data_IF_050112011280
#
_entry.id   IF_050112011280
#
_cell.length_a   1.000
_cell.length_b   1.000
_cell.length_c   1.000
_cell.angle_alpha   90.00
_cell.angle_beta   90.00
_cell.angle_gamma   90.00
#
_symmetry.space_group_name_H-M   'P 1'
#
loop_
_entity.id
_entity.type
_entity.pdbx_description
1 polymer ?
#
# COMPACT_ATOMS: atom_id res chain seq x y z
N UNK A 1 6.02 2.19 -24.79
CA UNK A 1 6.08 1.31 -24.08
C UNK A 1 4.78 0.81 -23.97
N UNK A 2 4.32 -0.57 -23.46
CA UNK A 2 3.23 -0.99 -23.13
C UNK A 2 2.99 -0.96 -21.70
N UNK A 3 1.78 -0.95 -21.27
CA UNK A 3 0.94 -0.79 -19.92
C UNK A 3 1.66 -2.03 -19.08
N UNK A 4 1.38 -3.21 -19.86
CA UNK A 4 2.20 -4.46 -19.67
C UNK A 4 3.63 -4.55 -19.35
N UNK A 5 4.48 -3.96 -20.53
CA UNK A 5 5.70 -4.21 -20.05
C UNK A 5 6.31 -3.25 -18.82
N UNK A 6 5.62 -1.81 -18.28
CA UNK A 6 6.11 -1.06 -17.71
C UNK A 6 5.91 -1.86 -16.43
N UNK A 7 4.61 -2.33 -16.15
CA UNK A 7 4.41 -3.42 -15.08
C UNK A 7 5.48 -4.42 -14.62
N UNK A 8 5.63 -5.38 -15.86
CA UNK A 8 6.54 -6.03 -15.35
C UNK A 8 7.78 -5.73 -15.39
N UNK A 9 8.45 -4.90 -15.61
CA UNK A 9 9.63 -4.07 -15.42
C UNK A 9 9.08 -3.38 -13.98
N UNK A 10 8.70 -3.25 -13.45
CA UNK A 10 7.88 -2.74 -11.76
C UNK A 10 8.17 -4.05 -10.68
N UNK A 11 7.25 -5.35 -11.46
CA UNK A 11 7.42 -6.56 -10.51
C UNK A 11 8.94 -6.75 -10.71
N UNK A 12 9.41 -6.81 -12.03
CA UNK A 12 11.24 -7.28 -11.27
C UNK A 12 12.41 -6.30 -10.65
N UNK A 13 11.26 -5.08 -10.61
CA UNK A 13 12.72 -4.10 -9.46
C UNK A 13 12.02 -4.75 -8.04
N UNK A 14 11.15 -4.84 -7.82
CA UNK A 14 10.82 -5.46 -6.41
C UNK A 14 11.45 -6.94 -6.22
N UNK A 15 11.31 -7.68 -7.31
CA UNK A 15 11.68 -8.81 -6.88
C UNK A 15 13.14 -8.67 -6.78
N UNK A 16 13.88 -8.33 -7.33
CA UNK A 16 15.25 -8.28 -6.89
C UNK A 16 15.57 -7.78 -5.71
N UNK A 17 14.86 -6.36 -5.56
CA UNK A 17 15.04 -5.68 -4.48
C UNK A 17 14.69 -6.89 -2.83
N UNK A 18 13.68 -7.19 -3.18
CA UNK A 18 13.51 -8.64 -1.96
C UNK A 18 14.24 -9.96 -2.29
N UNK A 19 14.85 -10.29 -3.14
CA UNK A 19 15.85 -11.04 -3.37
C UNK A 19 17.09 -10.71 -2.42
N UNK A 20 17.49 -9.63 -3.05
CA UNK A 20 18.74 -9.12 -2.60
C UNK A 20 18.63 -8.81 -0.42
N UNK A 21 17.74 -8.64 -0.36
CA UNK A 21 16.88 -8.42 1.10
C UNK A 21 16.80 -9.42 1.97
N UNK A 22 16.41 -10.59 1.09
CA UNK A 22 16.75 -12.03 1.99
C UNK A 22 17.96 -12.68 2.01
N UNK A 23 18.97 -12.35 0.96
CA UNK A 23 20.41 -12.24 0.66
C UNK A 23 20.72 -11.76 1.99
N UNK A 24 20.46 -10.49 2.23
CA UNK A 24 21.13 -9.94 3.14
C UNK A 24 20.77 -9.98 4.74
N UNK A 25 19.78 -10.47 4.50
CA UNK A 25 19.09 -10.70 6.33
C UNK A 25 19.61 -11.49 6.29
N UNK A 26 19.07 -13.06 5.65
CA UNK A 26 20.77 -14.18 6.14
C UNK A 26 22.01 -13.92 6.56
N UNK A 27 22.47 -12.98 5.61
CA UNK A 27 24.04 -12.96 6.34
C UNK A 27 23.69 -12.34 7.39
N UNK A 28 23.56 -11.45 7.63
CA UNK A 28 22.90 -11.01 9.19
C UNK A 28 22.64 -11.79 10.53
N UNK A 29 21.57 -12.77 9.88
CA UNK A 29 21.58 -13.44 11.01
C UNK A 29 22.70 -14.38 10.98
N UNK A 30 23.56 -15.11 10.00
CA UNK A 30 24.85 -15.92 10.24
C UNK A 30 25.72 -15.11 10.74
N UNK A 31 25.26 -13.59 10.64
CA UNK A 31 26.89 -13.12 11.41
C UNK A 31 25.97 -12.58 12.48
N UNK A 32 25.13 -12.29 13.16
CA UNK A 32 24.98 -11.05 14.41
C UNK A 32 23.37 -12.50 15.10
N UNK A 33 23.09 -13.04 14.51
CA UNK A 33 21.97 -13.80 15.33
C UNK A 33 20.86 -12.94 14.89
N UNK A 34 20.36 -13.31 16.10
CA UNK A 34 19.04 -12.26 16.28
C UNK A 34 19.07 -11.00 17.00
N UNK A 35 19.70 -9.85 16.25
CA UNK A 35 20.07 -8.92 16.80
C UNK A 35 19.16 -7.72 16.44
N UNK A 36 19.27 -6.54 17.39
CA UNK A 36 18.46 -5.30 16.80
C UNK A 36 18.59 -4.91 15.05
N UNK A 37 19.72 -5.23 14.94
CA UNK A 37 20.30 -4.76 13.55
C UNK A 37 19.13 -6.09 12.39
N UNK A 38 19.36 -7.54 12.56
CA UNK A 38 18.53 -7.98 12.20
C UNK A 38 17.07 -7.94 12.40
N UNK A 39 16.54 -7.25 13.50
CA UNK A 39 15.11 -6.70 13.02
C UNK A 39 14.26 -5.49 12.29
N UNK A 40 15.61 -4.36 12.65
CA UNK A 40 15.49 -3.44 11.44
C UNK A 40 15.70 -4.05 10.11
N UNK A 41 16.28 -4.79 9.81
CA UNK A 41 16.28 -5.19 8.46
C UNK A 41 15.48 -6.16 8.14
N UNK A 42 14.50 -6.90 8.61
CA UNK A 42 13.39 -7.78 8.67
C UNK A 42 12.55 -6.89 8.66
N UNK A 43 11.85 -5.40 9.67
CA UNK A 43 11.21 -4.58 8.95
C UNK A 43 11.44 -3.93 7.73
N UNK A 44 12.97 -3.59 7.47
CA UNK A 44 12.31 -3.12 5.69
C UNK A 44 12.16 -3.96 4.96
N UNK A 45 12.80 -5.14 4.76
CA UNK A 45 11.85 -6.27 3.96
C UNK A 45 10.90 -6.89 3.96
N UNK A 46 10.13 -6.43 5.34
CA UNK A 46 8.64 -6.39 5.21
C UNK A 46 7.58 -5.75 4.76
N UNK A 47 8.37 -4.11 5.09
CA UNK A 47 8.25 -3.11 3.68
C UNK A 47 8.15 -3.02 2.10
N UNK A 48 9.18 -3.94 1.61
CA UNK A 48 9.21 -4.55 0.26
C UNK A 48 8.30 -5.13 0.27
N UNK A 49 7.83 -6.30 0.76
CA UNK A 49 6.79 -7.35 0.39
C UNK A 49 5.47 -6.46 0.47
N UNK A 50 4.69 -5.22 1.59
CA UNK A 50 4.00 -4.78 1.30
C UNK A 50 4.30 -4.07 0.13
N UNK A 51 5.13 -3.45 -0.28
CA UNK A 51 4.85 -2.31 -1.23
C UNK A 51 4.84 -3.06 -2.95
N UNK A 52 5.76 -4.21 -2.89
CA UNK A 52 4.91 -5.16 -3.75
C UNK A 52 3.75 -5.64 -4.24
N UNK A 53 3.42 -6.33 -2.74
CA UNK A 53 2.11 -6.65 -3.27
C UNK A 53 0.74 -5.30 -3.52
N UNK A 54 1.22 -4.11 -2.94
CA UNK A 54 -0.08 -3.05 -3.07
C UNK A 54 0.22 -2.85 -4.90
N UNK A 55 1.44 -3.14 -5.42
CA UNK A 55 1.97 -2.88 -6.54
C UNK A 55 1.23 -4.03 -7.38
N UNK A 56 1.58 -5.03 -6.86
CA UNK A 56 0.62 -6.05 -7.61
C UNK A 56 -1.01 -5.96 -8.30
N UNK A 57 -1.74 -6.36 -7.11
CA UNK A 57 -2.76 -6.02 -6.48
C UNK A 57 -3.66 -4.69 -7.08
N UNK A 58 -2.41 -3.63 -7.36
CA UNK A 58 -3.77 -2.55 -7.80
C UNK A 58 -3.31 -2.61 -9.23
N UNK A 59 -2.51 -3.61 -9.72
CA UNK A 59 -2.00 -3.52 -11.27
C UNK A 59 -2.30 -4.94 -12.54
N UNK A 60 -2.68 -6.14 -11.23
CA UNK A 60 -2.74 -7.38 -11.88
C UNK A 60 -3.54 -7.52 -13.16
N UNK A 61 -4.85 -6.92 -13.57
CA UNK A 61 -5.48 -6.72 -14.76
C UNK A 61 -4.85 -6.43 -15.76
N UNK A 62 -3.59 -5.84 -16.00
CA UNK A 62 -2.50 -5.46 -17.16
C UNK A 62 -1.63 -6.24 -17.19
N UNK A 63 -1.09 -7.15 -16.07
CA UNK A 63 0.12 -7.80 -15.91
C UNK A 63 -0.42 -9.19 -17.02
N UNK A 64 0.68 -9.25 -17.87
CA UNK A 64 0.54 -10.47 -18.61
C UNK A 64 0.03 -11.94 -18.42
N UNK A 65 0.28 -12.08 -16.59
CA UNK A 65 -0.65 -13.04 -16.21
C UNK A 65 -1.30 -12.50 -14.50
N UNK A 66 -2.64 -12.20 -14.92
CA UNK A 66 -3.16 -11.34 -14.04
C UNK A 66 -3.45 -12.64 -12.82
N UNK A 67 -4.16 -13.58 -12.71
CA UNK A 67 -4.04 -14.50 -11.89
C UNK A 67 -2.73 -14.47 -11.09
N UNK A 68 -2.00 -15.15 -11.22
CA UNK A 68 -0.63 -14.93 -10.53
C UNK A 68 -0.01 -14.34 -10.20
N UNK A 69 -0.07 -13.06 -10.51
CA UNK A 69 0.48 -11.49 -9.62
C UNK A 69 -0.60 -11.25 -9.16
N UNK A 70 -1.88 -11.47 -8.81
CA UNK A 70 -2.61 -11.07 -7.96
C UNK A 70 -2.79 -12.53 -6.54
N UNK A 71 -2.64 -13.55 -6.89
CA UNK A 71 -2.09 -14.30 -6.12
C UNK A 71 -0.62 -14.32 -5.33
N UNK A 72 0.40 -13.44 -5.93
CA UNK A 72 1.59 -13.36 -5.53
C UNK A 72 1.52 -12.25 -4.52
N UNK A 73 0.48 -11.27 -4.98
CA UNK A 73 0.73 -10.37 -4.10
C UNK A 73 -0.26 -10.24 -2.33
N UNK A 74 -0.90 -11.40 -2.66
CA UNK A 74 -1.72 -11.95 -1.49
C UNK A 74 -0.50 -12.61 -0.62
N UNK A 75 0.26 -13.61 -1.39
CA UNK A 75 1.22 -13.81 -0.31
C UNK A 75 2.05 -12.97 0.20
N UNK A 76 2.30 -12.13 -0.86
CA UNK A 76 3.43 -11.12 0.00
C UNK A 76 3.04 -10.41 1.04
N UNK A 77 1.46 -9.78 0.82
CA UNK A 77 0.40 -9.74 2.17
C UNK A 77 1.24 -10.50 3.12
N UNK A 78 0.23 -11.91 3.00
CA UNK A 78 0.39 -12.51 4.17
C UNK A 78 2.24 -12.69 4.90
N UNK A 79 3.44 -12.60 4.14
CA UNK A 79 4.79 -12.53 4.28
C UNK A 79 4.82 -11.55 5.45
N UNK A 80 4.92 -10.26 4.73
CA UNK A 80 4.90 -8.99 6.21
C UNK A 80 4.31 -8.46 6.46
N UNK A 81 3.15 -9.15 6.79
CA UNK A 81 2.21 -9.43 8.19
C UNK A 81 3.11 -10.53 8.79
N UNK A 82 3.31 -11.27 8.78
CA UNK A 82 4.29 -12.39 9.74
C UNK A 82 5.12 -11.63 10.11
N UNK A 83 6.37 -11.35 8.94
CA UNK A 83 7.38 -10.32 9.99
C UNK A 83 7.31 -9.02 10.67
N UNK A 84 5.93 -8.11 10.07
CA UNK A 84 5.84 -7.67 11.04
C UNK A 84 5.56 -7.63 12.31
N UNK A 85 4.86 -9.04 12.91
CA UNK A 85 4.35 -9.67 14.20
C UNK A 85 5.96 -9.99 14.80
N UNK A 86 6.76 -10.70 13.78
CA UNK A 86 7.81 -11.34 14.17
C UNK A 86 8.44 -10.29 15.03
N UNK A 87 8.94 -8.90 14.38
CA UNK A 87 9.60 -7.79 14.65
C UNK A 87 9.11 -7.16 15.95
N UNK A 88 7.69 -6.91 16.18
CA UNK A 88 7.16 -6.93 17.34
C UNK A 88 7.12 -7.59 18.78
N UNK A 89 6.88 -8.92 18.60
CA UNK A 89 6.84 -10.16 19.31
C UNK A 89 8.33 -10.30 19.81
N UNK A 90 9.23 -10.18 19.39
CA UNK A 90 10.62 -10.32 19.35
C UNK A 90 11.82 -8.91 19.68
N UNK A 91 11.03 -7.91 19.60
CA UNK A 91 11.69 -6.32 19.25
C UNK A 91 11.89 -6.16 20.98
N UNK A 92 10.93 -6.22 21.80
CA UNK A 92 11.39 -6.39 23.33
C UNK A 92 12.20 -6.56 23.77
N UNK A 93 12.62 -8.22 23.76
CA UNK A 93 13.57 -9.36 23.81
C UNK A 93 15.13 -8.85 23.60
N UNK A 94 15.34 -8.00 22.42
CA UNK A 94 16.33 -7.82 22.41
C UNK A 94 16.86 -6.56 22.54
N UNK A 95 15.73 -5.38 23.05
CA UNK A 95 15.75 -4.12 23.69
C UNK A 95 15.28 -3.44 22.42
N UNK A 96 14.86 -3.64 21.36
CA UNK A 96 14.59 -2.75 20.39
C UNK A 96 13.79 -1.83 20.32
N UNK A 97 14.26 -0.70 21.27
CA UNK A 97 12.84 0.00 21.57
C UNK A 97 12.56 1.12 20.58
N UNK A 98 13.30 1.39 19.30
CA UNK A 98 13.28 2.03 18.26
C UNK A 98 11.83 1.58 17.56
N UNK A 99 11.48 -0.31 17.61
CA UNK A 99 10.60 -0.50 17.32
C UNK A 99 9.13 0.01 17.66
N UNK A 100 8.68 0.26 18.42
CA UNK A 100 8.07 1.48 19.14
C UNK A 100 7.83 2.75 19.00
N UNK A 101 8.65 3.50 18.51
CA UNK A 101 9.15 4.81 18.13
C UNK A 101 8.45 5.19 16.97
N UNK A 102 8.33 3.90 15.73
CA UNK A 102 7.86 4.15 14.62
C UNK A 102 6.36 2.90 14.45
N UNK A 103 6.25 2.13 15.15
CA UNK A 103 5.49 0.88 14.77
C UNK A 103 3.66 1.91 14.55
N UNK A 104 3.09 3.09 15.32
CA UNK A 104 1.91 3.66 14.94
C UNK A 104 2.28 3.99 13.46
N UNK A 105 3.29 4.80 12.97
CA UNK A 105 3.66 4.87 11.30
C UNK A 105 3.54 3.78 10.78
N UNK A 106 4.25 2.45 10.83
CA UNK A 106 4.28 1.50 10.54
C UNK A 106 2.45 1.33 10.35
N UNK A 107 1.99 1.08 11.53
CA UNK A 107 0.10 0.42 11.57
C UNK A 107 -0.34 1.10 10.60
N UNK A 108 -0.08 2.67 10.67
CA UNK A 108 -0.73 3.98 9.56
C UNK A 108 -0.56 3.32 8.50
N UNK A 109 0.69 3.15 8.09
CA UNK A 109 0.99 2.52 6.78
C UNK A 109 0.25 1.48 5.78
N UNK A 110 0.08 0.90 6.77
CA UNK A 110 -0.78 -0.81 6.52
C UNK A 110 -2.24 -0.37 6.49
N UNK A 111 -3.01 0.19 7.43
CA UNK A 111 -3.94 0.69 7.38
C UNK A 111 -4.25 1.89 5.99
N UNK A 112 -3.75 2.47 5.60
CA UNK A 112 -3.83 3.29 4.40
C UNK A 112 -3.86 2.44 3.11
N UNK A 113 -2.66 1.61 2.96
CA UNK A 113 -2.52 0.56 1.80
C UNK A 113 -3.67 -0.20 2.04
N UNK A 114 -4.42 -1.04 2.87
CA UNK A 114 -5.22 -2.18 3.03
C UNK A 114 -6.64 -1.37 2.42
N UNK A 115 -6.82 -0.24 2.98
CA UNK A 115 -8.31 0.78 2.26
C UNK A 115 -7.86 0.93 0.97
N UNK A 116 -6.73 1.18 0.23
CA UNK A 116 -6.89 1.62 -1.08
C UNK A 116 -7.47 -0.15 -1.64
N UNK A 117 -6.78 -0.86 -0.95
CA UNK A 117 -7.16 -2.39 -2.15
C UNK A 117 -8.44 -2.35 -1.77
N UNK A 118 -9.11 -2.69 -0.38
CA UNK A 118 -10.63 -2.69 -0.22
C UNK A 118 -11.55 -1.46 -1.53
N UNK A 119 -11.15 -0.23 -1.30
CA UNK A 119 -11.92 0.68 -2.35
C UNK A 119 -11.89 0.11 -3.94
N UNK A 120 -11.12 -0.82 -3.94
CA UNK A 120 -10.86 -1.38 -5.30
C UNK A 120 -11.29 -3.19 -5.31
N UNK A 121 -12.40 -3.11 -4.27
CA UNK A 121 -13.33 -4.50 -4.52
C UNK A 121 -12.32 -5.34 -3.45
N UNK A 122 -11.41 -5.19 -3.40
CA UNK A 122 -10.50 -6.31 -2.63
C UNK A 122 -11.53 -6.36 -1.58
N UNK A 123 -11.47 -8.06 -0.95
CA UNK A 123 -11.75 -8.37 0.42
C UNK A 123 -10.91 -7.85 1.32
N UNK A 124 -11.36 -7.88 3.21
CA UNK A 124 -10.39 -7.81 3.81
C UNK A 124 -9.83 -8.78 4.38
N UNK A 125 -8.83 -9.09 3.98
CA UNK A 125 -8.45 -10.72 4.13
C UNK A 125 -7.44 -10.63 5.37
N UNK A 126 -7.26 -9.57 5.63
CA UNK A 126 -6.50 -9.19 6.88
C UNK A 126 -6.60 -8.72 8.42
N UNK A 127 -7.78 -8.36 8.29
CA UNK A 127 -8.64 -7.66 9.38
C UNK A 127 -7.81 -6.51 9.95
N UNK A 128 -8.19 -5.61 8.86
CA UNK A 128 -7.78 -4.08 9.10
C UNK A 128 -7.65 -3.51 10.65
N UNK A 129 -9.23 -4.33 11.09
CA UNK A 129 -10.38 -4.25 12.22
C UNK A 129 -8.91 -4.46 13.74
N UNK A 130 -8.22 -5.26 13.21
CA UNK A 130 -6.93 -5.82 14.10
C UNK A 130 -5.95 -4.37 14.44
N UNK A 131 -5.46 -3.61 13.13
CA UNK A 131 -4.62 -3.20 13.19
C UNK A 131 -5.03 -1.67 13.81
N UNK A 132 -6.35 -1.39 13.63
CA UNK A 132 -7.06 -0.16 14.18
C UNK A 132 -6.49 -0.37 15.58
N UNK A 133 -7.20 -1.61 15.97
CA UNK A 133 -7.35 -1.61 17.61
C UNK A 133 -5.49 -1.52 18.02
N UNK A 134 -4.95 -2.17 17.46
CA UNK A 134 -3.14 -2.19 17.69
C UNK A 134 -3.12 -0.50 17.86
N UNK A 135 -3.44 -0.09 16.63
CA UNK A 135 -2.51 1.63 16.59
C UNK A 135 -3.58 2.36 17.50
N UNK A 136 -4.83 2.23 17.74
CA UNK A 136 -5.16 2.81 19.23
C UNK A 136 -4.57 2.44 20.71
N UNK A 137 -4.22 1.23 21.03
CA UNK A 137 -3.52 1.11 21.88
C UNK A 137 -2.28 1.39 21.66
N UNK A 138 -1.84 1.78 21.09
CA UNK A 138 -0.04 2.75 20.79
C UNK A 138 -0.27 3.71 21.35
N UNK A 139 -1.62 4.48 20.37
CA UNK A 139 -2.05 6.05 20.57
C UNK A 139 -1.66 5.62 22.14
N UNK A 140 -2.66 5.01 22.94
CA UNK A 140 -3.29 5.07 24.54
C UNK A 140 -1.79 4.89 24.75
N UNK A 141 -1.05 3.98 24.89
CA UNK A 141 -0.21 3.67 25.92
C UNK A 141 0.99 4.99 25.76
N UNK A 142 1.45 5.39 24.66
CA UNK A 142 2.45 6.65 23.93
C UNK A 142 1.53 8.16 24.49
N UNK A 143 0.53 8.18 25.27
CA UNK A 143 -0.23 9.28 25.94
C UNK A 143 0.19 9.37 27.61
N UNK A 144 0.28 8.14 28.08
CA UNK A 144 1.18 7.97 29.36
C UNK A 144 2.52 8.74 29.18
N UNK A 145 3.40 9.13 27.92
CA UNK A 145 4.66 9.34 28.55
C UNK A 145 4.77 11.46 27.54
N UNK A 146 4.40 12.22 28.56
CA UNK A 146 4.83 13.28 28.28
C UNK A 146 5.63 13.38 27.08
N UNK A 147 6.61 12.96 26.72
CA UNK A 147 7.24 13.17 25.98
C UNK A 147 7.98 12.14 24.95
N UNK A 148 6.84 11.19 24.65
CA UNK A 148 6.64 10.10 23.61
C UNK A 148 6.82 10.97 22.26
N UNK A 149 8.35 10.02 21.63
CA UNK A 149 8.28 10.30 20.59
C UNK A 149 7.46 10.45 19.25
N UNK A 150 6.48 9.70 19.69
CA UNK A 150 5.50 9.43 18.40
C UNK A 150 4.95 11.38 18.86
N UNK A 151 5.35 12.22 19.55
CA UNK A 151 4.19 12.85 19.19
C UNK A 151 5.33 14.71 19.22
N UNK A 152 6.68 14.30 18.40
CA UNK A 152 7.49 15.24 17.91
C UNK A 152 6.95 15.93 16.97
N UNK A 153 6.14 15.54 15.91
CA UNK A 153 5.52 15.99 14.85
C UNK A 153 4.72 16.59 14.76
N UNK A 154 3.61 15.73 15.35
CA UNK A 154 2.19 15.52 15.46
C UNK A 154 1.74 15.53 17.26
N UNK A 155 0.51 16.02 17.14
CA UNK A 155 0.06 16.78 18.51
C UNK A 155 -0.66 14.43 18.51
N UNK A 156 -0.98 14.47 19.76
CA UNK A 156 -2.06 13.43 20.20
C UNK A 156 -3.02 13.41 19.74
N UNK A 157 -3.57 14.71 19.53
CA UNK A 157 -4.78 15.28 18.69
C UNK A 157 -5.04 15.08 17.29
N UNK A 158 -3.73 14.96 16.88
CA UNK A 158 -4.02 15.25 15.14
C UNK A 158 -3.46 13.53 15.09
N UNK A 159 -2.94 13.18 15.94
CA UNK A 159 -2.52 11.21 15.16
C UNK A 159 -4.06 10.71 15.68
N UNK A 160 -5.15 10.93 16.76
CA UNK A 160 -6.20 10.43 16.68
C UNK A 160 -7.07 10.58 15.78
N UNK A 161 -6.95 11.93 15.08
CA UNK A 161 -8.11 12.40 14.34
C UNK A 161 -7.64 11.64 12.71
N UNK A 162 -6.52 11.40 12.69
CA UNK A 162 -5.98 10.59 11.69
C UNK A 162 -6.00 9.31 11.82
N UNK A 163 -6.24 8.72 12.69
CA UNK A 163 -6.93 7.01 12.87
C UNK A 163 -8.63 7.06 12.93
N UNK A 164 -8.96 8.32 13.19
CA UNK A 164 -10.59 8.26 13.09
C UNK A 164 -10.84 8.40 11.87
N UNK A 165 -9.99 9.28 10.90
CA UNK A 165 -10.66 9.73 9.69
C UNK A 165 -10.30 8.11 8.92
N UNK A 166 -9.28 7.57 9.02
CA UNK A 166 -9.12 6.38 8.21
C UNK A 166 -10.34 5.04 9.27
N UNK A 167 -11.26 4.92 10.01
CA UNK A 167 -11.68 4.47 10.54
C UNK A 167 -12.98 4.65 9.72
N UNK A 168 -13.04 5.83 9.78
CA UNK A 168 -14.32 6.22 9.29
C UNK A 168 -14.37 6.00 7.63
N UNK A 169 -13.42 6.04 6.92
CA UNK A 169 -13.32 5.54 5.13
C UNK A 169 -13.72 4.13 5.12
N UNK A 170 -13.19 3.24 6.25
CA UNK A 170 -12.94 2.26 6.26
C UNK A 170 -14.54 1.60 6.71
N UNK A 171 -15.21 1.93 7.31
CA UNK A 171 -16.60 1.77 7.74
C UNK A 171 -17.40 2.02 6.84
N UNK A 172 -17.35 3.25 5.92
CA UNK A 172 -18.18 4.07 4.47
C UNK A 172 -17.77 2.75 3.45
N UNK A 173 -16.58 2.17 3.31
CA UNK A 173 -16.35 1.15 1.73
C UNK A 173 -16.84 -0.01 2.77
N UNK A 174 -17.25 -0.54 3.88
CA UNK A 174 -17.58 -1.52 4.05
C UNK A 174 -19.10 -1.75 4.10
N UNK A 175 -20.10 -0.30 4.49
CA UNK A 175 -21.18 -0.25 4.28
C UNK A 175 -21.88 -0.35 2.65
N UNK A 176 -20.95 0.28 2.10
CA UNK A 176 -21.36 -0.03 0.58
C UNK A 176 -20.92 -1.00 -0.22
N UNK A 177 -19.74 -1.70 0.10
CA UNK A 177 -20.04 -3.05 -0.12
C UNK A 177 -21.32 -4.34 0.41
N UNK A 178 -21.83 -3.90 1.53
CA UNK A 178 -23.08 -4.53 1.83
C UNK A 178 -23.98 -4.41 1.34
N UNK A 179 -24.20 -3.00 0.54
CA UNK A 179 -25.77 -3.08 -0.36
C UNK A 179 -25.42 -3.51 -1.46
N UNK A 180 -24.16 -3.77 -2.14
CA UNK A 180 -24.38 -4.36 -3.21
C UNK A 180 -24.23 -5.62 -3.36
N UNK A 181 -24.16 -6.33 -2.44
CA UNK A 181 -24.85 -8.04 -2.40
C UNK A 181 -26.29 -8.07 -1.61
N UNK A 182 -26.84 -7.01 -1.23
CA UNK A 182 -28.17 -6.82 -1.05
C UNK A 182 -29.27 -7.04 -2.77
N UNK A 183 -28.54 -6.37 -3.64
CA UNK A 183 -29.80 -6.07 -5.06
C UNK A 183 -29.41 -7.20 -5.98
N UNK A 184 -28.36 -8.10 -5.83
CA UNK A 184 -28.11 -9.38 -7.03
C UNK A 184 -29.64 -10.31 -6.93
N UNK A 185 -30.32 -10.33 -5.93
CA UNK A 185 -31.46 -11.75 -5.74
C UNK A 185 -32.48 -11.29 -5.95
N UNK A 186 -32.78 -9.73 -6.60
CA UNK A 186 -33.66 -9.17 -6.78
C UNK A 186 -34.35 -8.83 -8.72
N UNK A 187 -33.39 -8.81 -9.38
CA UNK A 187 -34.05 -8.33 -10.66
C UNK A 187 -33.69 -9.33 -11.82
N UNK A 188 -35.58 -10.08 -11.87
CA UNK A 188 -35.34 -10.86 -13.24
C UNK A 188 -36.57 -10.34 -14.14
N UNK A 189 -36.12 -9.13 -14.51
CA UNK A 189 -36.91 -8.77 -15.45
C UNK A 189 -36.24 -7.55 -16.60
N UNK A 190 -36.64 -8.03 -17.28
CA UNK A 190 -36.30 -7.40 -19.04
C UNK A 190 -36.03 -6.18 -18.86
N UNK A 191 -34.58 -5.44 -18.90
CA UNK A 191 -34.74 -4.11 -19.57
C UNK A 191 -33.42 -3.87 -19.96
N UNK A 192 -33.38 -3.59 -21.18
CA UNK A 192 -32.47 -3.00 -22.57
C UNK A 192 -32.27 -1.48 -22.26
N UNK A 193 -31.12 -1.42 -21.82
CA UNK A 193 -30.55 -0.18 -21.63
C UNK A 193 -29.30 0.18 -21.61
N UNK A 194 -28.91 1.12 -22.36
CA UNK A 194 -27.68 1.80 -22.58
C UNK A 194 -26.49 2.03 -21.94
N UNK A 195 -25.30 1.55 -22.49
CA UNK A 195 -24.30 2.23 -22.27
C UNK A 195 -23.32 2.81 -21.78
N UNK A 196 -23.60 3.44 -20.70
CA UNK A 196 -22.75 4.89 -19.80
C UNK A 196 -21.74 4.52 -18.53
N UNK A 197 -21.69 3.00 -18.30
CA UNK A 197 -21.01 2.67 -17.03
C UNK A 197 -19.56 2.34 -17.19
N UNK A 198 -18.89 2.98 -18.76
CA UNK A 198 -17.86 2.61 -18.74
C UNK A 198 -16.93 4.02 -18.41
N UNK A 199 -17.02 4.59 -18.34
CA UNK A 199 -16.59 6.01 -18.14
C UNK A 199 -15.86 6.23 -17.11
N UNK A 200 -16.83 5.88 -15.93
CA UNK A 200 -16.81 6.43 -14.68
C UNK A 200 -15.83 5.72 -14.17
N UNK A 201 -16.09 4.09 -14.45
CA UNK A 201 -15.20 3.05 -13.68
C UNK A 201 -13.77 3.18 -14.44
N UNK A 202 -13.22 3.67 -15.22
CA UNK A 202 -12.27 3.98 -16.06
C UNK A 202 -11.51 4.95 -14.99
N UNK A 203 -12.08 6.12 -15.13
CA UNK A 203 -10.90 7.79 -14.11
C UNK A 203 -11.04 6.66 -12.98
N UNK A 204 -11.91 6.19 -12.33
CA UNK A 204 -11.84 5.35 -10.69
C UNK A 204 -11.07 4.61 -10.65
N UNK A 205 -10.32 3.86 -11.58
CA UNK A 205 -8.95 3.03 -11.63
C UNK A 205 -8.02 3.57 -12.10
N UNK A 206 -7.58 4.81 -12.65
CA UNK A 206 -6.54 5.68 -12.60
C UNK A 206 -6.33 6.07 -11.58
N UNK A 207 -6.98 6.43 -11.10
CA UNK A 207 -6.82 7.14 -9.65
C UNK A 207 -6.33 6.63 -8.60
N UNK A 208 -7.05 5.05 -8.57
CA UNK A 208 -6.65 4.22 -7.59
C UNK A 208 -4.62 3.47 -8.09
N UNK A 209 -4.61 3.80 -8.97
CA UNK A 209 -3.25 3.42 -9.59
C UNK A 209 -2.01 4.21 -9.38
N UNK A 210 -2.43 5.72 -9.45
CA UNK A 210 -1.80 7.12 -8.86
C UNK A 210 -1.87 6.74 -7.70
N UNK A 211 -2.91 6.59 -6.87
CA UNK A 211 -2.54 6.40 -5.73
C UNK A 211 -1.68 5.25 -5.19
N UNK A 212 -1.63 4.32 -5.33
CA UNK A 212 -0.85 3.10 -5.09
C UNK A 212 0.81 3.79 -5.35
N UNK A 213 0.60 4.23 -6.69
CA UNK A 213 2.16 4.89 -7.12
C UNK A 213 2.53 5.61 -5.94
N UNK A 214 1.88 6.90 -5.42
CA UNK A 214 2.47 7.48 -4.72
C UNK A 214 2.52 6.64 -3.13
N UNK A 215 1.96 6.09 -2.68
CA UNK A 215 2.36 5.09 -1.34
C UNK A 215 3.09 4.22 -1.71
N UNK A 216 3.53 3.61 -2.81
CA UNK A 216 5.09 2.75 -2.91
C UNK A 216 5.37 4.10 -3.22
N UNK A 217 5.75 4.93 -3.99
CA UNK A 217 6.84 5.99 -3.82
C UNK A 217 7.10 6.32 -2.27
N UNK A 218 6.25 6.69 -1.41
CA UNK A 218 6.50 7.39 -0.51
C UNK A 218 7.15 6.04 0.81
N UNK A 219 6.78 5.33 0.72
CA UNK A 219 7.06 3.91 1.39
C UNK A 219 8.68 3.63 0.79
N UNK A 220 8.82 3.89 -0.55
CA UNK A 220 10.39 3.90 -0.62
C UNK A 220 11.24 4.74 -0.41
N UNK A 221 10.85 5.96 -0.41
CA UNK A 221 11.85 6.89 -0.11
C UNK A 221 11.57 6.80 2.00
N UNK A 222 10.73 6.88 2.54
CA UNK A 222 10.62 6.61 3.55
C UNK A 222 11.37 5.46 3.94
N UNK A 223 11.70 4.21 3.20
CA UNK A 223 12.62 3.46 3.58
C UNK A 223 13.78 3.55 3.20
N UNK A 224 15.04 4.14 4.39
CA UNK A 224 16.34 4.61 3.75
C UNK A 224 16.92 3.43 3.14
N UNK A 225 17.20 3.39 1.98
CA UNK A 225 17.79 2.41 1.23
C UNK A 225 19.54 1.93 1.67
N UNK A 226 19.68 0.95 1.45
CA UNK A 226 21.07 0.90 1.34
C UNK A 226 20.96 0.28 -0.40
N UNK A 227 20.33 0.58 -1.11
CA UNK A 227 20.92 0.49 -2.13
C UNK A 227 19.57 1.12 -3.32
N UNK A 228 20.31 2.63 -3.31
CA UNK A 228 19.79 3.89 -4.04
C UNK A 228 19.51 3.69 -5.42
N UNK A 229 20.18 2.69 -6.37
CA UNK A 229 19.88 2.52 -7.49
C UNK A 229 18.25 1.86 -8.16
N UNK A 230 18.13 0.57 -7.23
CA UNK A 230 16.92 -0.19 -7.19
C UNK A 230 15.72 0.39 -7.02
N UNK A 231 15.84 1.15 -6.47
CA UNK A 231 14.76 2.31 -5.76
C UNK A 231 14.55 3.62 -7.04
N UNK A 232 15.45 3.92 -7.13
CA UNK A 232 15.28 4.84 -8.57
C UNK A 232 14.61 4.54 -9.17
N UNK A 233 15.16 3.08 -9.67
CA UNK A 233 14.61 2.40 -10.69
C UNK A 233 13.15 2.00 -10.69
N UNK A 234 12.51 1.84 -9.51
CA UNK A 234 10.70 1.39 -9.22
C UNK A 234 10.60 2.43 -8.96
N UNK A 235 11.11 3.70 -8.87
CA UNK A 235 10.45 4.86 -8.57
C UNK A 235 9.99 5.68 -9.87
N UNK A 236 11.21 5.30 -10.90
CA UNK A 236 11.09 6.12 -12.49
C UNK A 236 9.66 4.75 -13.21
N UNK A 237 9.53 3.62 -12.60
CA UNK A 237 9.04 3.11 -13.31
C UNK A 237 7.34 2.93 -12.62
N UNK A 238 7.19 3.82 -11.65
CA UNK A 238 6.13 4.38 -11.04
C UNK A 238 5.59 5.19 -11.54
N UNK A 239 6.43 6.08 -12.06
CA UNK A 239 6.05 7.97 -12.61
C UNK A 239 6.13 7.58 -13.82
N UNK A 240 6.55 6.61 -14.68
CA UNK A 240 6.28 6.47 -15.98
C UNK A 240 4.61 5.25 -16.25
N UNK A 241 4.32 4.56 -15.07
CA UNK A 241 3.15 4.05 -15.29
C UNK A 241 2.57 5.12 -15.38
N UNK A 242 1.76 6.16 -14.23
CA UNK A 242 1.33 7.10 -13.88
C UNK A 242 1.53 7.68 -14.82
N UNK A 243 2.50 8.02 -15.74
CA UNK A 243 2.11 9.41 -17.12
C UNK A 243 2.08 8.72 -18.10
N UNK A 244 1.89 7.08 -18.02
CA UNK A 244 1.03 7.04 -19.19
C UNK A 244 -0.12 6.30 -18.78
N UNK A 245 -0.59 6.39 -17.67
CA UNK A 245 -1.96 6.30 -17.51
C UNK A 245 -2.77 7.37 -17.47
N UNK A 246 -2.27 8.70 -17.30
CA UNK A 246 -3.02 10.00 -17.75
C UNK A 246 -2.45 10.28 -18.77
N UNK A 247 -1.80 10.07 -19.79
CA UNK A 247 -1.34 10.69 -20.98
C UNK A 247 -2.68 9.53 -22.10
N UNK A 248 -3.02 7.95 -21.94
CA UNK A 248 -3.77 7.25 -22.24
C UNK A 248 -5.36 8.12 -21.77
N UNK A 249 -5.98 8.49 -21.12
CA UNK A 249 -7.10 9.34 -20.96
C UNK A 249 -7.32 10.64 -21.58
N UNK A 250 -6.57 10.73 -21.73
CA UNK A 250 -6.59 12.00 -23.02
C UNK A 250 -5.96 11.33 -24.43
N UNK A 251 -5.97 10.39 -24.69
CA UNK A 251 -5.78 9.89 -26.10
C UNK A 251 -7.15 9.89 -27.03
N UNK A 252 -6.92 10.79 -27.33
CA UNK A 252 -8.41 11.51 -28.37
C UNK A 252 -9.33 12.73 -27.86
N UNK A 253 -8.72 13.02 -26.81
CA UNK A 253 -9.12 14.88 -26.17
C UNK A 253 -8.42 15.35 -27.47
N UNK A 254 -9.14 16.96 -27.38
CA UNK A 254 -8.33 17.94 -27.73
C UNK A 254 -7.00 18.19 -26.97
N UNK A 255 -5.93 18.73 -27.58
CA UNK A 255 -4.78 19.23 -26.88
C UNK A 255 -5.06 20.16 -26.02
N UNK A 256 -6.03 21.18 -26.23
CA UNK A 256 -6.27 22.64 -25.51
C UNK A 256 -6.93 22.50 -24.48
N UNK A 257 -7.98 21.56 -24.25
CA UNK A 257 -8.41 20.90 -23.42
C UNK A 257 -8.17 20.28 -22.35
N UNK A 258 -7.18 19.83 -22.66
CA UNK A 258 -5.95 18.44 -22.01
C UNK A 258 -4.86 19.38 -21.41
N UNK A 259 -4.77 20.53 -21.91
CA UNK A 259 -3.76 21.45 -21.26
C UNK A 259 -4.49 22.40 -20.30
N UNK A 260 -5.82 22.40 -20.45
CA UNK A 260 -6.62 23.43 -19.32
C UNK A 260 -7.31 22.08 -18.14
N UNK A 261 -7.38 21.29 -18.06
CA UNK A 261 -7.63 20.04 -17.66
C UNK A 261 -6.01 19.54 -16.73
N UNK A 262 -5.04 19.44 -17.47
CA UNK A 262 -3.99 19.38 -16.35
C UNK A 262 -3.53 20.56 -15.64
N UNK A 263 -4.12 21.91 -16.05
CA UNK A 263 -3.57 22.71 -15.01
C UNK A 263 -4.31 23.12 -13.58
N UNK A 264 -5.72 22.59 -13.99
CA UNK A 264 -6.68 22.06 -12.43
C UNK A 264 -5.73 21.34 -11.51
N UNK A 265 -5.11 20.77 -11.90
CA UNK A 265 -4.34 19.79 -10.75
C UNK A 265 -2.91 20.01 -10.41
N UNK A 266 -2.86 21.32 -10.88
CA UNK A 266 -1.69 22.60 -10.22
C UNK A 266 -1.80 22.83 -9.22
#
# INVERSE_FOLDING_TARGET
HSRAGVIQKGVNYFTKAIDMGEIALKKINDEEGFSVNYLIFMQQLSNRYFNRALFLLTTCQDHPEPAKAEKLGHTDLTTCRDMDREVIDNGEQVGFKGAKDVYFELLMGRIKGLLLLIKMGYQDPWGIEDLFDEAHAELKSALSAPHHPLFSDMSPAGHMQRLDSALIEFHLLRANQQEDNHNDDNDNDDHDGGDNTTTAATTTRIDHIKMASEIAIRMMVEDEFVIGECALLALRALIESTLIFTIDEFAGEDPSDVRSKLFQYR
#
